data_IF_947298898346
#
_entry.id   IF_947298898346
#
_cell.length_a   1.000
_cell.length_b   1.000
_cell.length_c   1.000
_cell.angle_alpha   90.00
_cell.angle_beta   90.00
_cell.angle_gamma   90.00
#
_symmetry.space_group_name_H-M   'P 1'
#
loop_
_entity.id
_entity.type
_entity.pdbx_description
1 polymer ?
#
# COMPACT_ATOMS: atom_id res chain seq x y z
N UNK A 1 23.56 -0.34 4.33
CA UNK A 1 22.63 -1.01 5.66
C UNK A 1 22.13 -2.24 4.95
N UNK A 2 21.52 -2.94 5.85
CA UNK A 2 21.05 -3.94 5.27
C UNK A 2 19.87 -4.31 6.17
N UNK A 3 18.68 -4.34 4.97
CA UNK A 3 17.25 -4.47 5.69
C UNK A 3 16.49 -6.08 5.09
N UNK A 4 15.64 -6.28 6.09
CA UNK A 4 14.85 -7.41 5.95
C UNK A 4 13.37 -6.85 5.33
N UNK A 5 12.42 -7.11 4.52
CA UNK A 5 11.27 -6.82 4.49
C UNK A 5 10.41 -8.11 4.26
N UNK A 6 8.90 -8.09 4.32
CA UNK A 6 8.71 -8.84 3.95
C UNK A 6 7.16 -8.27 3.56
N UNK A 7 6.76 -8.75 2.32
CA UNK A 7 5.73 -8.35 2.00
C UNK A 7 4.66 -9.24 1.71
N UNK A 8 3.19 -8.63 2.20
CA UNK A 8 2.29 -9.49 2.77
C UNK A 8 1.21 -9.56 1.65
N UNK A 9 1.64 -10.46 0.81
CA UNK A 9 0.80 -10.66 -0.14
C UNK A 9 -0.52 -11.73 -0.21
N UNK A 10 -1.37 -10.76 0.82
CA UNK A 10 -2.55 -11.12 1.63
C UNK A 10 -4.16 -10.97 0.68
N UNK A 11 -4.86 -11.89 1.01
CA UNK A 11 -6.50 -11.75 0.57
C UNK A 11 -7.41 -11.26 2.01
N UNK A 12 -7.77 -9.71 1.42
CA UNK A 12 -8.46 -9.62 2.80
C UNK A 12 -9.89 -9.44 2.61
N UNK A 13 -10.56 -9.90 3.89
CA UNK A 13 -12.34 -9.87 3.43
C UNK A 13 -12.90 -8.61 3.50
N UNK A 14 -13.97 -8.39 3.05
CA UNK A 14 -13.79 -7.12 2.13
C UNK A 14 -15.02 -6.80 3.64
N UNK A 15 -14.98 -5.44 4.09
CA UNK A 15 -15.63 -4.68 5.26
C UNK A 15 -15.87 -5.44 6.22
N UNK A 16 -14.43 -6.36 6.75
CA UNK A 16 -14.42 -7.05 8.17
C UNK A 16 -13.29 -6.79 8.74
N UNK A 17 -13.45 -5.83 9.16
CA UNK A 17 -12.01 -5.23 10.17
C UNK A 17 -11.41 -6.15 10.89
N UNK A 18 -12.54 -6.77 12.04
CA UNK A 18 -11.92 -7.43 12.75
C UNK A 18 -10.60 -8.71 12.76
N UNK A 19 -11.71 -9.24 11.48
CA UNK A 19 -10.98 -10.34 10.97
C UNK A 19 -9.38 -10.09 10.03
N UNK A 20 -9.42 -8.58 9.48
CA UNK A 20 -8.37 -8.13 8.84
C UNK A 20 -7.33 -8.32 9.35
N UNK A 21 -7.58 -7.04 10.36
CA UNK A 21 -6.78 -6.60 11.30
C UNK A 21 -5.79 -7.92 12.66
N UNK A 22 -7.29 -9.16 12.89
CA UNK A 22 -6.08 -10.70 13.40
C UNK A 22 -5.64 -11.01 12.04
N UNK A 23 -5.58 -11.28 11.34
CA UNK A 23 -4.64 -11.63 9.72
C UNK A 23 -3.07 -10.35 9.74
N UNK A 24 -3.66 -9.43 9.96
CA UNK A 24 -2.44 -8.35 9.96
C UNK A 24 -1.56 -8.89 11.07
N UNK A 25 -1.84 -9.22 12.10
CA UNK A 25 -0.95 -9.42 13.62
C UNK A 25 -0.66 -10.09 13.75
N UNK A 26 -1.00 -11.49 13.04
CA UNK A 26 -0.55 -13.02 12.04
C UNK A 26 0.34 -12.77 11.51
N UNK A 27 0.50 -11.86 10.33
CA UNK A 27 1.35 -12.02 9.50
C UNK A 27 2.74 -10.79 10.14
N UNK A 28 2.24 -10.31 10.77
CA UNK A 28 3.34 -9.48 11.37
C UNK A 28 4.43 -10.56 12.30
N UNK A 29 3.41 -11.45 13.32
CA UNK A 29 3.98 -12.42 13.64
C UNK A 29 4.99 -13.21 13.03
N UNK A 30 5.01 -13.64 12.63
CA UNK A 30 5.34 -14.15 11.22
C UNK A 30 6.60 -13.75 10.68
N UNK A 31 6.56 -12.41 10.13
CA UNK A 31 7.29 -11.52 9.85
C UNK A 31 8.65 -11.10 10.83
N UNK A 32 8.15 -11.09 11.97
CA UNK A 32 9.24 -11.41 13.31
C UNK A 32 9.96 -12.33 13.52
N UNK A 33 8.97 -13.46 13.42
CA UNK A 33 9.48 -14.98 13.61
C UNK A 33 10.81 -15.18 12.43
N UNK A 34 10.27 -14.63 11.17
CA UNK A 34 11.61 -14.63 9.77
C UNK A 34 12.73 -13.26 10.13
N UNK A 35 12.59 -12.50 11.64
CA UNK A 35 13.31 -11.43 11.79
C UNK A 35 13.44 -10.16 10.56
N UNK A 36 12.20 -10.27 9.91
CA UNK A 36 12.32 -8.90 9.40
C UNK A 36 12.13 -7.71 10.19
N UNK A 37 12.73 -6.69 9.31
CA UNK A 37 12.66 -5.33 10.13
C UNK A 37 11.27 -4.79 9.81
N UNK A 38 11.10 -4.55 8.68
CA UNK A 38 9.90 -3.74 7.81
C UNK A 38 8.63 -5.10 7.19
N UNK A 39 7.19 -4.88 7.37
CA UNK A 39 6.32 -5.42 7.24
C UNK A 39 5.64 -4.36 5.72
N UNK A 40 5.44 -4.86 4.95
CA UNK A 40 4.44 -4.06 3.91
C UNK A 40 3.32 -4.63 3.72
N UNK A 41 2.23 -4.68 4.15
CA UNK A 41 0.59 -4.87 3.26
C UNK A 41 -0.06 -3.96 2.08
N UNK A 42 -0.52 -4.75 1.93
CA UNK A 42 -1.52 -4.09 0.21
C UNK A 42 -2.22 -2.73 0.45
N UNK A 43 -2.93 -1.93 -0.74
CA UNK A 43 -3.92 -1.29 -0.38
C UNK A 43 -5.12 -1.57 0.48
N UNK A 44 -5.73 -1.01 0.89
CA UNK A 44 -6.92 -0.83 1.55
C UNK A 44 -6.71 -2.53 1.81
N UNK A 45 -5.77 -3.07 2.87
CA UNK A 45 -5.55 -3.88 3.42
C UNK A 45 -6.69 -4.22 4.86
N UNK A 46 -6.96 -3.19 5.25
CA UNK A 46 -7.92 -3.63 6.72
C UNK A 46 -9.15 -4.11 5.57
N UNK A 47 -9.88 -2.97 4.96
CA UNK A 47 -10.61 -2.85 4.93
C UNK A 47 -11.46 -3.72 3.52
N UNK A 48 -10.48 -4.01 2.73
CA UNK A 48 -10.70 -4.81 1.81
C UNK A 48 -11.26 -3.33 0.28
N UNK A 49 -11.74 -3.87 -1.11
CA UNK A 49 -10.94 -2.81 -2.04
C UNK A 49 -12.52 -2.09 -2.23
N UNK A 50 -13.61 -3.35 -2.55
CA UNK A 50 -14.37 -2.71 -2.90
C UNK A 50 -15.73 -2.23 -1.93
N UNK A 51 -15.44 -1.25 -0.96
CA UNK A 51 -16.34 -1.25 0.19
C UNK A 51 -17.45 -0.01 -0.13
N UNK A 52 -17.18 0.79 -1.35
CA UNK A 52 -18.15 1.88 -1.88
C UNK A 52 -19.21 2.68 -1.11
N UNK A 53 -20.16 2.54 -0.91
CA UNK A 53 -21.35 2.82 0.37
C UNK A 53 -21.18 2.46 1.54
N UNK A 54 -20.14 1.12 1.80
CA UNK A 54 -19.62 1.32 2.78
C UNK A 54 -18.62 1.58 3.62
N UNK A 55 -18.05 2.61 2.65
CA UNK A 55 -16.38 3.54 3.35
C UNK A 55 -16.95 4.33 4.72
N UNK A 56 -18.14 4.76 4.75
CA UNK A 56 -18.59 5.61 6.11
C UNK A 56 -17.94 4.14 7.40
N UNK A 57 -18.73 3.40 6.64
CA UNK A 57 -18.65 2.10 8.32
C UNK A 57 -17.24 1.66 8.41
N UNK A 58 -16.57 1.32 7.54
CA UNK A 58 -15.08 0.97 7.31
C UNK A 58 -13.61 1.87 7.57
N UNK A 59 -14.37 3.35 7.91
CA UNK A 59 -13.28 4.39 7.92
C UNK A 59 -12.66 4.45 9.26
N UNK A 60 -11.09 4.37 9.58
CA UNK A 60 -10.59 4.65 10.36
C UNK A 60 -9.82 6.10 10.64
N UNK A 61 -9.91 5.69 11.98
CA UNK A 61 -9.45 7.38 12.38
C UNK A 61 -7.81 7.11 12.51
N UNK A 62 -6.37 7.91 12.00
CA UNK A 62 -5.20 7.03 12.34
C UNK A 62 -4.37 7.55 13.80
N UNK A 63 -5.34 7.31 15.02
CA UNK A 63 -5.36 7.80 15.94
C UNK A 63 -5.32 6.95 16.49
N UNK A 64 -4.12 7.27 17.74
CA UNK A 64 -4.00 6.26 19.10
C UNK A 64 -5.48 5.50 19.88
N UNK A 65 -6.32 6.41 20.12
CA UNK A 65 -7.42 5.65 20.70
C UNK A 65 -8.28 5.03 19.64
N UNK A 66 -8.09 4.78 18.27
CA UNK A 66 -9.03 4.09 17.67
C UNK A 66 -8.60 2.69 17.87
N UNK A 67 -9.55 1.82 17.97
CA UNK A 67 -8.47 0.67 18.79
C UNK A 67 -7.80 -0.49 17.88
N UNK A 68 -8.15 -0.27 16.39
CA UNK A 68 -7.65 -0.98 15.36
C UNK A 68 -6.06 -0.26 15.60
N UNK A 69 -6.06 0.83 14.81
CA UNK A 69 -4.59 1.61 14.57
C UNK A 69 -4.18 1.22 16.41
N UNK A 70 -4.74 1.16 17.37
CA UNK A 70 -4.30 1.12 18.99
C UNK A 70 -3.28 -0.17 18.64
N UNK A 71 -3.87 -1.37 18.08
CA UNK A 71 -2.96 -2.52 18.00
C UNK A 71 -2.09 -3.06 17.30
N UNK A 72 -1.98 -2.35 15.72
CA UNK A 72 -1.14 -2.00 14.87
C UNK A 72 -0.05 -1.19 15.80
N UNK A 73 -0.21 -0.10 16.37
CA UNK A 73 0.88 0.91 17.28
C UNK A 73 1.64 0.15 18.06
N UNK A 74 0.89 -1.21 19.19
CA UNK A 74 1.65 -1.51 19.17
C UNK A 74 2.31 -2.78 19.33
N UNK A 75 2.07 -3.47 17.85
CA UNK A 75 2.66 -4.41 17.29
C UNK A 75 3.90 -3.97 16.54
N UNK A 76 3.86 -2.31 15.85
CA UNK A 76 4.87 -1.75 15.31
C UNK A 76 6.15 -1.26 16.51
N UNK A 77 5.92 -1.63 17.53
CA UNK A 77 7.18 -1.65 18.57
C UNK A 77 8.49 -2.10 18.45
N UNK A 78 7.38 -2.96 17.99
CA UNK A 78 8.97 -4.34 17.12
C UNK A 78 9.43 -4.40 16.11
N UNK A 79 8.36 -3.72 14.89
CA UNK A 79 8.54 -4.47 13.27
C UNK A 79 8.21 -2.86 13.13
N UNK A 80 8.77 -2.40 11.95
CA UNK A 80 8.01 -1.41 11.08
C UNK A 80 6.89 -1.92 9.85
N UNK A 81 6.02 -1.25 9.93
CA UNK A 81 4.19 -1.92 9.39
C UNK A 81 3.92 -0.91 8.32
N UNK A 82 3.97 -1.21 7.50
CA UNK A 82 3.03 -0.32 6.03
C UNK A 82 2.02 -0.92 6.12
N UNK A 83 1.08 0.19 6.64
CA UNK A 83 -0.93 -0.79 6.26
C UNK A 83 -1.80 -0.03 5.13
N UNK A 84 -2.62 -0.39 4.77
CA UNK A 84 -3.49 0.51 3.86
C UNK A 84 -5.44 0.18 4.22
N UNK A 85 -5.74 1.44 4.51
CA UNK A 85 -7.05 1.15 5.15
C UNK A 85 -7.89 2.78 4.35
N UNK A 86 -9.16 2.79 4.81
CA UNK A 86 -9.75 3.83 4.40
C UNK A 86 -9.39 5.10 5.59
N UNK A 87 -8.55 5.89 5.41
CA UNK A 87 -8.94 7.14 6.50
C UNK A 87 -10.30 7.99 6.73
N UNK A 88 -10.37 8.32 7.20
CA UNK A 88 -11.44 9.66 7.61
C UNK A 88 -10.59 10.51 8.23
N UNK A 89 -10.58 11.73 7.61
CA UNK A 89 -10.09 12.89 8.20
C UNK A 89 -10.59 13.69 9.10
N UNK A 90 -9.93 14.83 9.81
CA UNK A 90 -11.34 16.05 10.72
C UNK A 90 -12.12 16.73 10.27
N UNK A 91 -12.09 16.27 9.12
CA UNK A 91 -13.03 17.49 8.10
C UNK A 91 -14.36 16.63 7.67
N UNK A 92 -13.88 14.91 8.06
CA UNK A 92 -15.51 13.87 7.63
C UNK A 92 -15.12 13.54 6.58
N UNK A 93 -13.87 13.81 5.57
CA UNK A 93 -13.33 13.26 4.48
C UNK A 93 -12.93 11.69 4.30
N UNK A 94 -12.85 10.97 3.39
CA UNK A 94 -12.99 9.44 3.77
C UNK A 94 -11.17 9.49 2.00
N UNK A 95 -10.36 8.89 2.61
CA UNK A 95 -9.24 8.58 1.85
C UNK A 95 -8.93 7.00 1.52
N UNK A 96 -8.41 6.99 0.73
CA UNK A 96 -7.54 6.01 0.34
C UNK A 96 -6.12 6.05 0.89
N UNK A 97 -5.53 5.34 1.61
CA UNK A 97 -4.44 5.97 2.65
C UNK A 97 -3.62 4.42 2.69
N UNK A 98 -2.45 4.91 2.99
CA UNK A 98 -1.53 3.94 3.98
C UNK A 98 -0.67 5.02 4.77
N UNK A 99 -0.51 3.81 6.31
CA UNK A 99 0.21 4.67 7.39
C UNK A 99 1.97 3.41 7.21
N UNK A 100 2.38 4.66 7.72
CA UNK A 100 3.71 3.82 8.23
C UNK A 100 3.83 3.99 9.78
N UNK A 101 3.93 2.61 10.06
CA UNK A 101 4.22 2.64 11.50
C UNK A 101 5.40 2.29 12.16
N UNK A 102 6.02 2.98 13.27
CA UNK A 102 7.13 2.35 13.60
C UNK A 102 7.22 3.13 15.18
N UNK A 103 7.81 2.32 15.88
CA UNK A 103 8.40 2.75 17.44
C UNK A 103 6.59 3.07 18.27
N UNK A 104 6.08 2.42 17.75
CA UNK A 104 4.45 2.85 18.67
C UNK A 104 3.53 3.63 18.31
N UNK A 105 4.37 4.65 17.06
CA UNK A 105 3.87 5.76 16.27
C UNK A 105 3.62 5.90 14.76
N UNK A 106 2.75 6.86 14.44
CA UNK A 106 2.29 7.09 12.91
C UNK A 106 3.76 7.86 12.52
N UNK A 107 4.53 7.56 11.74
CA UNK A 107 5.51 8.46 10.90
C UNK A 107 5.21 9.48 9.82
N UNK A 108 4.41 8.48 9.25
CA UNK A 108 3.50 8.96 8.14
C UNK A 108 2.41 8.49 7.35
N UNK A 109 1.29 9.19 6.76
CA UNK A 109 0.28 8.77 6.33
C UNK A 109 0.47 9.69 4.61
N UNK A 110 0.28 8.48 3.33
CA UNK A 110 -0.21 9.14 2.41
C UNK A 110 -1.49 8.83 2.02
N UNK A 111 -2.30 9.49 1.74
CA UNK A 111 -3.37 9.83 0.83
C UNK A 111 -3.39 9.34 -0.81
N UNK A 112 -4.07 8.49 -1.53
CA UNK A 112 -4.13 8.36 -2.71
C UNK A 112 -4.31 9.59 -4.10
N UNK A 113 -3.38 10.02 -4.56
CA UNK A 113 -3.77 10.96 -5.43
C UNK A 113 -4.66 10.65 -6.56
N UNK A 114 -4.40 9.72 -7.81
CA UNK A 114 -4.91 9.48 -8.58
C UNK A 114 -6.21 8.49 -8.64
N UNK A 115 -7.50 9.09 -8.61
CA UNK A 115 -8.42 8.03 -8.52
C UNK A 115 -9.01 7.37 -9.44
N UNK A 116 -8.89 6.40 -9.51
CA UNK A 116 -9.01 5.53 -11.36
C UNK A 116 -10.44 6.05 -11.39
N UNK A 117 -11.53 6.08 -12.27
CA UNK A 117 -13.12 6.52 -12.59
C UNK A 117 -13.13 5.49 -13.96
N UNK A 118 -12.73 4.77 -14.32
CA UNK A 118 -12.99 4.01 -15.47
C UNK A 118 -12.69 2.61 -15.56
N UNK A 119 -13.34 1.54 -16.20
CA UNK A 119 -13.42 0.15 -16.67
C UNK A 119 -14.39 -0.45 -14.86
N UNK A 120 -13.80 -0.94 -14.74
CA UNK A 120 -14.21 -1.24 -12.76
C UNK A 120 -14.12 -0.72 -11.84
N UNK A 121 -13.34 0.41 -12.16
CA UNK A 121 -12.82 1.40 -11.32
C UNK A 121 -13.94 2.68 -10.90
N UNK A 122 -14.20 2.92 -9.65
CA UNK A 122 -15.38 4.26 -9.02
C UNK A 122 -14.75 5.21 -8.30
N UNK A 123 -13.56 5.20 -7.91
CA UNK A 123 -12.72 5.72 -6.21
C UNK A 123 -13.34 7.11 -6.27
N UNK A 124 -13.33 8.03 -7.40
CA UNK A 124 -13.84 9.23 -7.19
C UNK A 124 -15.07 9.58 -6.52
N UNK A 125 -15.56 8.66 -6.57
CA UNK A 125 -16.98 8.43 -6.18
C UNK A 125 -17.11 8.55 -4.67
N UNK A 126 -16.58 7.93 -4.03
CA UNK A 126 -16.45 7.70 -2.69
C UNK A 126 -15.64 8.20 -1.31
N UNK A 127 -14.16 8.47 -2.06
CA UNK A 127 -12.76 9.16 -1.65
C UNK A 127 -12.67 10.51 -2.33
N UNK A 128 -11.63 10.85 -1.85
CA UNK A 128 -11.50 12.63 -1.62
C UNK A 128 -9.70 12.41 -2.31
N UNK A 129 -9.31 12.93 -2.68
CA UNK A 129 -7.92 13.13 -3.72
C UNK A 129 -6.86 13.45 -2.54
N UNK A 130 -5.79 12.64 -2.38
CA UNK A 130 -5.04 13.42 -2.01
C UNK A 130 -4.21 14.65 -2.32
N UNK A 131 -3.36 15.18 -1.78
CA UNK A 131 -2.76 16.51 -2.02
C UNK A 131 -1.46 16.77 -1.82
N UNK A 132 -0.88 15.86 -1.82
CA UNK A 132 0.56 15.88 -1.00
C UNK A 132 1.36 14.80 -1.34
N UNK A 133 2.53 15.16 -1.71
CA UNK A 133 3.53 13.92 -1.74
C UNK A 133 5.11 14.21 -1.51
N UNK A 134 5.25 13.72 -0.49
CA UNK A 134 6.64 13.99 0.18
C UNK A 134 6.95 12.54 0.73
N UNK A 135 8.31 12.49 0.82
CA UNK A 135 9.15 11.33 1.16
C UNK A 135 9.25 11.40 2.67
N UNK A 136 9.86 10.92 3.51
CA UNK A 136 10.44 10.83 4.84
C UNK A 136 11.32 10.08 5.48
N UNK A 137 11.47 10.47 6.76
CA UNK A 137 12.85 9.54 7.14
C UNK A 137 12.26 8.72 8.22
N UNK A 138 13.11 7.22 7.90
CA UNK A 138 13.33 6.58 9.03
C UNK A 138 14.40 5.96 9.73
N UNK A 139 14.19 4.93 10.62
CA UNK A 139 15.42 4.37 10.90
C UNK A 139 16.41 3.74 9.86
N UNK A 140 15.57 3.35 8.58
CA UNK A 140 16.28 2.63 7.37
C UNK A 140 16.68 3.68 5.96
N UNK A 141 16.43 5.11 6.41
CA UNK A 141 16.99 5.75 5.61
C UNK A 141 15.48 6.66 5.10
N UNK A 142 15.12 7.83 3.97
CA UNK A 142 14.65 8.61 3.23
C UNK A 142 13.53 7.78 2.61
N UNK A 143 12.39 7.38 2.44
CA UNK A 143 11.33 6.11 2.10
C UNK A 143 10.26 7.08 1.38
N UNK A 144 9.94 7.18 0.40
CA UNK A 144 8.39 7.39 0.17
C UNK A 144 7.75 6.49 -0.12
N UNK A 145 5.99 6.44 -0.13
CA UNK A 145 4.55 5.56 -0.44
C UNK A 145 3.88 6.36 -1.37
N UNK A 146 3.12 5.40 -2.37
CA UNK A 146 2.47 5.52 -3.79
C UNK A 146 1.34 4.45 -3.39
N UNK A 147 0.29 4.55 -4.10
CA UNK A 147 -1.11 3.88 -3.48
C UNK A 147 -1.39 3.60 -5.23
N UNK A 148 -1.37 2.07 -5.73
CA UNK A 148 -2.14 2.00 -6.67
C UNK A 148 -1.87 2.45 -8.01
N UNK A 149 -2.80 3.30 -8.86
CA UNK A 149 -2.94 4.22 -9.89
C UNK A 149 -1.65 5.27 -9.32
N UNK A 150 -1.39 5.40 -8.62
CA UNK A 150 -0.36 7.05 -7.94
C UNK A 150 1.03 6.83 -8.78
N UNK A 151 1.49 5.51 -9.08
CA UNK A 151 2.48 4.99 -9.55
C UNK A 151 2.14 4.74 -11.26
N UNK A 152 1.19 4.51 -11.73
CA UNK A 152 1.09 5.01 -12.86
C UNK A 152 1.24 5.83 -13.95
N UNK A 153 1.51 6.77 -12.97
CA UNK A 153 2.10 8.31 -12.91
C UNK A 153 3.69 8.80 -13.06
N UNK A 154 4.40 9.21 -13.64
CA UNK A 154 5.91 9.58 -13.45
C UNK A 154 6.50 10.28 -12.53
N UNK A 155 5.11 11.48 -12.57
CA UNK A 155 4.99 12.85 -11.32
C UNK A 155 5.15 12.76 -10.08
N UNK A 156 4.09 11.63 -8.72
CA UNK A 156 4.98 11.19 -7.39
C UNK A 156 5.80 10.73 -7.13
N UNK A 157 6.32 9.48 -8.17
CA UNK A 157 7.83 9.19 -8.02
C UNK A 157 8.74 9.95 -8.28
N UNK A 158 8.55 10.60 -9.26
CA UNK A 158 9.97 11.39 -9.85
C UNK A 158 9.90 12.49 -8.32
N UNK A 159 8.72 13.09 -8.02
CA UNK A 159 8.84 14.04 -6.76
C UNK A 159 9.49 13.41 -5.11
N UNK A 160 9.06 12.31 -5.10
CA UNK A 160 9.37 11.62 -4.17
C UNK A 160 11.25 11.37 -4.18
N UNK A 161 11.68 11.19 -5.40
CA UNK A 161 13.06 11.27 -5.70
C UNK A 161 13.74 12.25 -5.74
N UNK A 162 13.19 13.22 -5.98
CA UNK A 162 13.70 14.75 -5.45
C UNK A 162 13.85 15.43 -4.18
N UNK A 163 12.52 14.75 -3.38
CA UNK A 163 12.48 14.81 -1.83
C UNK A 163 13.48 13.78 -1.13
N UNK A 164 14.41 12.89 -1.90
CA UNK A 164 15.38 12.29 -1.67
C UNK A 164 15.06 11.22 -1.07
N UNK A 165 13.76 10.46 -1.80
CA UNK A 165 13.41 9.06 -1.63
C UNK A 165 14.12 8.02 -2.07
N UNK A 166 15.20 7.05 -1.21
CA UNK A 166 16.10 6.29 -1.51
C UNK A 166 15.33 5.10 -1.58
N UNK A 167 14.27 4.33 -1.34
CA UNK A 167 13.12 3.43 -0.77
C UNK A 167 11.50 3.79 -1.70
N UNK A 168 10.78 3.02 -2.55
CA UNK A 168 9.56 3.49 -2.86
C UNK A 168 9.15 2.36 -2.61
N UNK A 169 7.93 2.51 -1.91
CA UNK A 169 6.87 1.71 -1.21
C UNK A 169 5.33 1.85 -2.63
N UNK A 170 5.09 1.06 -3.14
CA UNK A 170 4.35 0.99 -3.99
C UNK A 170 3.21 -0.06 -3.31
N UNK A 171 1.97 0.34 -2.73
CA UNK A 171 1.31 -0.65 -2.64
C UNK A 171 -0.46 -0.64 -3.70
N UNK A 172 -0.77 -1.95 -3.58
CA UNK A 172 -1.62 -1.82 -4.45
C UNK A 172 -2.98 -2.60 -4.10
N UNK A 173 -3.95 -3.04 -5.33
CA UNK A 173 -5.02 -3.71 -5.37
C UNK A 173 -4.97 -3.60 -6.61
N UNK A 174 -4.12 -4.63 -7.45
CA UNK A 174 -4.29 -4.43 -8.99
C UNK A 174 -5.05 -5.71 -8.94
N UNK A 175 -6.58 -5.57 -10.04
CA UNK A 175 -6.86 -5.95 -10.67
C UNK A 175 -6.60 -7.13 -11.71
N UNK A 176 -7.02 -8.06 -11.85
CA UNK A 176 -6.62 -9.00 -13.23
C UNK A 176 -7.06 -8.52 -14.39
N UNK A 177 -6.39 -7.81 -15.75
CA UNK A 177 -7.03 -7.15 -16.48
C UNK A 177 -5.95 -7.41 -17.91
N UNK A 178 -6.88 -7.58 -19.22
CA UNK A 178 -6.43 -7.55 -20.27
C UNK A 178 -6.16 -8.92 -20.66
N UNK A 179 -7.36 -9.30 -20.94
CA UNK A 179 -7.02 -11.17 -21.61
C UNK A 179 -6.60 -10.57 -23.05
N UNK A 180 -5.38 -10.96 -23.75
CA UNK A 180 -5.00 -10.84 -24.76
C UNK A 180 -4.09 -12.12 -25.01
N UNK A 181 -3.54 -12.41 -26.67
CA UNK A 181 -2.59 -13.12 -26.89
C UNK A 181 -1.85 -13.80 -26.50
N UNK A 182 -1.26 -13.18 -25.24
CA UNK A 182 -0.23 -13.63 -24.78
C UNK A 182 -0.72 -14.32 -23.53
N UNK A 183 0.59 -15.07 -23.03
CA UNK A 183 -0.22 -16.14 -21.27
C UNK A 183 0.25 -15.16 -20.38
N UNK A 184 0.52 -14.26 -20.41
CA UNK A 184 0.56 -12.81 -19.45
C UNK A 184 -0.36 -11.85 -19.77
N UNK A 185 -0.92 -11.47 -18.22
CA UNK A 185 -2.22 -9.93 -18.51
C UNK A 185 -1.63 -9.16 -18.82
N UNK A 186 -2.30 -8.02 -19.49
CA UNK A 186 -1.42 -7.05 -19.82
C UNK A 186 -1.22 -5.97 -18.77
N UNK A 187 -2.51 -5.82 -17.52
CA UNK A 187 -1.96 -5.19 -16.90
C UNK A 187 -0.87 -5.72 -15.65
N UNK A 188 0.11 -7.23 -15.50
CA UNK A 188 0.69 -7.51 -15.14
C UNK A 188 2.09 -6.90 -15.81
N UNK A 189 2.03 -7.48 -16.59
CA UNK A 189 3.49 -6.83 -17.44
C UNK A 189 3.54 -5.36 -17.07
N UNK A 190 2.83 -4.37 -17.40
CA UNK A 190 3.13 -3.03 -17.30
C UNK A 190 3.46 -2.81 -15.93
N UNK A 191 2.67 -3.27 -14.82
CA UNK A 191 3.40 -3.19 -13.16
C UNK A 191 4.82 -3.49 -13.19
N UNK A 192 5.14 -4.72 -13.76
CA UNK A 192 6.50 -5.09 -14.22
C UNK A 192 7.71 -4.15 -14.20
N UNK A 193 6.91 -3.93 -15.51
CA UNK A 193 8.01 -2.70 -16.09
C UNK A 193 8.06 -1.30 -15.90
N UNK A 194 7.06 -0.89 -15.19
CA UNK A 194 6.90 0.72 -14.14
C UNK A 194 8.20 0.16 -13.22
N UNK A 195 7.61 -0.93 -12.63
CA UNK A 195 8.79 -1.14 -11.56
C UNK A 195 10.10 -0.92 -11.59
N UNK A 196 10.64 -1.92 -12.63
CA UNK A 196 11.79 -2.03 -13.01
C UNK A 196 12.34 -0.41 -13.51
N UNK A 197 11.63 0.25 -14.29
CA UNK A 197 11.82 1.42 -15.17
C UNK A 197 12.16 2.43 -13.76
N UNK A 198 11.46 2.60 -12.92
CA UNK A 198 11.44 3.36 -11.36
C UNK A 198 12.58 3.08 -10.67
N UNK A 199 13.11 1.72 -10.58
CA UNK A 199 14.50 1.12 -9.96
C UNK A 199 15.34 2.22 -10.53
N UNK A 200 15.29 1.78 -12.18
CA UNK A 200 16.57 1.97 -13.18
C UNK A 200 17.00 3.50 -13.34
N UNK A 201 15.48 4.24 -13.35
CA UNK A 201 15.64 5.42 -13.30
C UNK A 201 15.63 6.57 -12.01
N UNK A 202 15.48 6.43 -11.26
CA UNK A 202 15.60 6.72 -10.42
C UNK A 202 16.47 6.73 -9.15
N UNK A 203 17.07 5.52 -9.21
CA UNK A 203 18.34 4.80 -8.43
C UNK A 203 18.00 4.21 -7.53
N UNK A 204 16.74 3.61 -7.05
CA UNK A 204 16.45 3.41 -5.99
C UNK A 204 15.27 1.94 -5.63
N UNK A 205 15.55 1.75 -4.72
CA UNK A 205 14.43 0.41 -4.66
C UNK A 205 13.16 0.63 -4.63
N UNK A 206 12.56 -0.59 -5.14
CA UNK A 206 11.42 -0.24 -5.63
C UNK A 206 10.60 -1.86 -4.62
N UNK A 207 10.05 -1.82 -3.66
CA UNK A 207 9.03 -2.49 -3.10
C UNK A 207 7.80 -2.49 -3.17
N UNK A 208 6.92 -3.64 -4.15
CA UNK A 208 5.68 -3.62 -4.47
C UNK A 208 4.91 -4.49 -3.84
N UNK A 209 3.89 -3.97 -3.23
CA UNK A 209 2.91 -5.03 -2.34
C UNK A 209 1.38 -4.84 -3.26
N UNK A 210 1.17 -6.40 -3.40
CA UNK A 210 -0.01 -6.57 -4.20
C UNK A 210 -1.05 -7.59 -3.22
N UNK A 211 -2.06 -7.49 -3.17
CA UNK A 211 -3.22 -8.42 -3.02
C UNK A 211 -3.46 -9.66 -4.07
N UNK A 212 -4.00 -10.67 -3.53
CA UNK A 212 -3.96 -11.69 -4.16
C UNK A 212 -5.91 -12.01 -3.60
N UNK A 213 -6.55 -12.92 -4.40
CA UNK A 213 -7.99 -13.59 -4.17
C UNK A 213 -8.79 -12.95 -4.84
N UNK A 214 -10.18 -13.72 -5.12
CA UNK A 214 -11.19 -12.36 -5.62
C UNK A 214 -12.22 -11.79 -4.41
N UNK A 215 -12.78 -10.60 -5.27
CA UNK A 215 -13.79 -10.04 -4.07
C UNK A 215 -14.52 -9.27 -5.45
N UNK A 216 -16.11 -9.30 -4.77
CA UNK A 216 -16.92 -8.91 -5.85
C UNK A 216 -17.00 -9.10 -7.33
N UNK A 217 -16.70 -10.58 -7.65
CA UNK A 217 -16.45 -10.51 -9.26
C UNK A 217 -15.07 -10.00 -9.64
N UNK A 218 -14.36 -9.34 -9.45
CA UNK A 218 -12.83 -8.91 -9.66
C UNK A 218 -11.39 -10.04 -9.16
N UNK A 219 -10.90 -10.46 -9.97
CA UNK A 219 -9.78 -11.35 -9.68
C UNK A 219 -8.60 -10.30 -9.24
N UNK A 220 -7.80 -10.19 -8.14
CA UNK A 220 -6.26 -9.72 -7.95
C UNK A 220 -5.46 -10.93 -7.99
N UNK A 221 -4.36 -10.29 -8.25
CA UNK A 221 -2.93 -11.31 -9.13
C UNK A 221 -2.09 -11.23 -8.39
N UNK A 222 -1.42 -10.57 -7.06
CA UNK A 222 -0.33 -10.92 -6.46
C UNK A 222 0.72 -10.07 -7.86
N UNK A 223 1.86 -11.29 -7.22
CA UNK A 223 3.11 -10.67 -7.65
C UNK A 223 3.49 -9.12 -7.17
N UNK A 224 3.85 -9.24 -5.70
CA UNK A 224 4.54 -8.68 -5.11
C UNK A 224 6.18 -8.96 -5.24
N UNK A 225 6.21 -7.95 -5.70
CA UNK A 225 8.01 -7.78 -5.89
C UNK A 225 9.16 -7.00 -5.47
N UNK A 226 10.31 -6.86 -5.07
CA UNK A 226 11.15 -5.88 -4.90
C UNK A 226 11.82 -5.70 -6.38
N UNK A 227 12.33 -4.72 -6.54
CA UNK A 227 13.39 -4.38 -7.42
C UNK A 227 14.52 -3.36 -7.15
N UNK A 228 15.80 -3.91 -7.60
CA UNK A 228 16.86 -2.81 -7.06
C UNK A 228 17.14 -1.87 -8.00
N UNK A 229 17.70 -0.79 -7.27
CA UNK A 229 18.35 0.23 -8.24
C UNK A 229 19.03 -0.17 -9.81
N UNK A 230 18.96 -1.37 -10.12
CA UNK A 230 19.64 -1.73 -11.41
C UNK A 230 18.49 -2.14 -12.18
N UNK A 231 17.31 -2.16 -11.60
CA UNK A 231 15.60 -2.57 -12.08
C UNK A 231 15.68 -4.54 -12.30
N UNK A 232 16.27 -4.74 -11.39
CA UNK A 232 16.64 -6.22 -11.55
C UNK A 232 15.58 -7.27 -10.10
#
# INVERSE_FOLDING_TARGET
MRITVGLAQIYPKLADLGHNLDKHLDYVQQALDRQADLIVFPELSLTGYQVQDLVPEVAIHSEADDPIFARLLGASQKIDIVVGFVHEDSRKRFYIANAYLSAGEVLHIHHKLYLPTYAMFDESRYFARGNRVRAFDTRFGRLGMLICEDFWHVSPAWLLWLDGADVLILNSSSPSRGLGESERLAGTRWVELVNQAYGSMFTSYILHCNRVGYEDGKNFWGGSSVVDPDGE
#
